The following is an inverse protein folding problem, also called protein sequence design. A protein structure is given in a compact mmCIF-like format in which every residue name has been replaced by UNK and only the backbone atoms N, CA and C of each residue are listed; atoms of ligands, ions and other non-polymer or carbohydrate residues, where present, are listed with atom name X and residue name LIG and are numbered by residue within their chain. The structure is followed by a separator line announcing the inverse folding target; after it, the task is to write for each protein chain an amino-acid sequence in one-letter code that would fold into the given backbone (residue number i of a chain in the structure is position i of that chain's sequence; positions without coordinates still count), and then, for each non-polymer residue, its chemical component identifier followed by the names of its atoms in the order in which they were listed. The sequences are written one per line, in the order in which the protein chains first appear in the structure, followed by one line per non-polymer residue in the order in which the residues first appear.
data_IF_557492397247
#
_entry.id   IF_557492397247
#
_cell.length_a   1.000
_cell.length_b   1.000
_cell.length_c   1.000
_cell.angle_alpha   90.00
_cell.angle_beta   90.00
_cell.angle_gamma   90.00
#
_symmetry.space_group_name_H-M   'P 1'
#
loop_
_entity.id
_entity.type
_entity.pdbx_description
1 polymer ?
#
# COMPACT_ATOMS: atom_id res chain seq x y z
N UNK A 1 10.76 21.52 15.06
CA UNK A 1 10.78 20.46 15.16
C UNK A 1 9.70 19.45 15.69
N UNK A 2 9.49 18.31 14.77
CA UNK A 2 8.33 17.70 15.24
C UNK A 2 8.72 16.90 15.99
N UNK A 3 7.93 16.18 17.44
CA UNK A 3 8.69 15.11 18.54
C UNK A 3 9.06 13.99 17.89
N UNK A 4 10.09 12.93 17.85
CA UNK A 4 10.45 12.03 18.21
C UNK A 4 9.31 11.04 18.33
N UNK A 5 9.18 10.03 17.34
CA UNK A 5 8.69 9.28 17.74
C UNK A 5 8.46 8.61 18.99
N UNK A 6 7.37 8.31 19.99
CA UNK A 6 7.51 7.73 21.20
C UNK A 6 7.74 7.03 21.44
N UNK A 7 8.56 6.08 21.93
CA UNK A 7 8.88 4.35 21.86
C UNK A 7 7.15 3.48 22.89
N UNK A 8 6.30 4.27 23.41
CA UNK A 8 5.27 4.01 23.72
C UNK A 8 4.37 3.85 22.91
N UNK A 9 4.05 3.96 21.65
CA UNK A 9 3.16 4.39 20.38
C UNK A 9 3.72 2.46 19.99
N UNK A 10 2.77 1.84 19.33
CA UNK A 10 2.82 0.62 18.72
C UNK A 10 3.08 1.26 17.54
N UNK A 11 4.43 0.29 16.98
CA UNK A 11 5.15 -0.05 15.93
C UNK A 11 4.07 0.38 14.82
N UNK A 12 4.08 0.57 13.32
CA UNK A 12 3.36 0.94 12.30
C UNK A 12 4.24 0.36 10.93
N UNK A 13 3.34 -0.57 10.82
CA UNK A 13 4.12 -1.02 8.71
C UNK A 13 2.95 -0.61 8.43
N UNK A 14 3.40 -0.12 7.25
CA UNK A 14 3.01 0.74 6.26
C UNK A 14 4.00 0.45 4.72
N UNK A 15 3.22 -0.08 3.57
CA UNK A 15 3.44 -0.92 2.66
C UNK A 15 3.17 0.68 1.37
N UNK A 16 3.83 0.87 0.38
CA UNK A 16 3.87 1.33 -0.54
C UNK A 16 3.04 1.05 -1.90
N UNK A 17 2.03 0.95 -2.54
CA UNK A 17 1.14 0.55 -3.83
C UNK A 17 1.02 2.27 -4.65
N UNK A 18 0.14 1.92 -5.36
CA UNK A 18 0.05 3.30 -6.66
C UNK A 18 -1.50 2.56 -7.16
N UNK A 19 -2.28 3.33 -7.88
CA UNK A 19 -4.01 3.24 -8.19
C UNK A 19 -3.39 2.39 -8.89
N UNK A 20 -2.48 2.24 -9.69
CA UNK A 20 -1.68 0.45 -11.17
C UNK A 20 -2.73 -0.76 -10.39
N UNK A 21 -3.11 -0.95 -8.95
CA UNK A 21 -3.38 -1.69 -8.07
C UNK A 21 -5.15 -2.14 -8.85
N UNK A 22 -5.80 -1.10 -8.99
CA UNK A 22 -7.04 -1.12 -9.54
C UNK A 22 -6.90 -1.79 -11.04
N UNK A 23 -6.08 -2.07 -11.57
CA UNK A 23 -5.80 -2.86 -12.72
C UNK A 23 -5.38 -4.58 -12.77
N UNK A 24 -4.55 -4.64 -11.62
CA UNK A 24 -4.14 -5.75 -11.18
C UNK A 24 -4.94 -7.16 -11.01
N UNK A 25 -4.55 -7.36 -11.49
CA UNK A 25 -5.20 -9.08 -11.16
C UNK A 25 -3.90 -10.58 -10.84
N UNK A 26 -4.57 -11.47 -10.08
CA UNK A 26 -3.72 -11.96 -9.14
C UNK A 26 -3.48 -13.75 -9.70
N UNK A 27 -2.75 -13.94 -10.54
CA UNK A 27 -2.72 -15.41 -11.30
C UNK A 27 -1.71 -16.14 -10.66
N UNK A 28 -2.18 -17.21 -10.23
CA UNK A 28 -1.53 -17.83 -9.04
C UNK A 28 -0.08 -18.93 -9.59
N UNK A 29 -0.76 -19.17 -10.84
CA UNK A 29 0.10 -20.19 -12.00
C UNK A 29 0.86 -19.34 -12.65
N UNK A 30 1.31 -17.92 -12.90
CA UNK A 30 1.73 -16.99 -13.31
C UNK A 30 2.33 -16.28 -12.51
N UNK A 31 2.34 -16.35 -11.62
CA UNK A 31 2.31 -15.23 -10.28
C UNK A 31 3.95 -14.24 -10.91
N UNK A 32 5.10 -15.35 -11.47
CA UNK A 32 6.26 -14.15 -12.12
C UNK A 32 5.90 -13.50 -13.31
N UNK A 33 4.65 -13.94 -13.64
CA UNK A 33 4.27 -13.30 -15.47
C UNK A 33 5.03 -13.30 -16.33
N UNK A 34 5.95 -14.82 -16.32
CA UNK A 34 6.90 -15.56 -17.26
C UNK A 34 5.93 -15.72 -18.31
N UNK A 35 4.57 -15.64 -18.92
CA UNK A 35 3.85 -15.44 -20.04
C UNK A 35 3.17 -14.13 -19.80
N UNK A 36 3.25 -12.83 -20.24
CA UNK A 36 2.46 -11.88 -20.45
C UNK A 36 3.28 -10.45 -20.53
N UNK A 37 2.23 -9.14 -20.49
CA UNK A 37 2.79 -7.81 -20.64
C UNK A 37 3.18 -7.15 -19.43
N UNK A 38 4.54 -7.34 -19.98
CA UNK A 38 5.32 -6.23 -18.84
C UNK A 38 4.25 -4.67 -17.60
N UNK A 39 3.84 -4.55 -18.22
CA UNK A 39 3.10 -3.13 -17.71
C UNK A 39 2.26 -4.02 -16.42
N UNK A 40 1.83 -5.36 -16.59
CA UNK A 40 0.85 -6.24 -15.81
C UNK A 40 1.32 -6.90 -14.55
N UNK A 41 2.83 -6.56 -14.76
CA UNK A 41 3.84 -6.97 -13.24
C UNK A 41 3.94 -6.34 -12.46
N UNK A 42 3.96 -4.50 -12.92
CA UNK A 42 3.65 -3.63 -12.45
C UNK A 42 2.14 -3.51 -11.53
N UNK A 43 1.57 -3.65 -12.07
CA UNK A 43 -0.14 -3.66 -11.42
C UNK A 43 -0.56 -4.85 -10.66
N UNK A 44 0.30 -6.11 -10.67
CA UNK A 44 -0.25 -6.83 -10.08
C UNK A 44 0.93 -6.71 -8.89
N UNK A 45 1.88 -6.40 -8.79
CA UNK A 45 3.03 -6.48 -7.86
C UNK A 45 2.41 -5.07 -6.84
N UNK A 46 1.85 -3.94 -7.08
CA UNK A 46 1.24 -2.81 -6.37
C UNK A 46 -0.57 -3.87 -5.95
N UNK A 47 -1.09 -4.60 -6.30
CA UNK A 47 -1.92 -5.43 -5.94
C UNK A 47 -1.26 -5.91 -4.59
N UNK A 48 -0.71 -6.92 -4.59
CA UNK A 48 0.21 -7.92 -3.76
C UNK A 48 0.19 -7.06 -2.41
N UNK A 49 0.92 -5.58 -2.68
CA UNK A 49 1.26 -5.10 -1.53
C UNK A 49 0.30 -4.86 -0.42
N UNK A 50 -0.98 -4.51 -1.76
CA UNK A 50 -2.19 -4.23 -0.52
C UNK A 50 -2.66 -5.19 0.00
N UNK A 51 -2.76 -6.66 -0.09
CA UNK A 51 -3.17 -7.70 -0.20
C UNK A 51 -2.73 -8.26 1.10
N UNK A 52 -1.02 -8.17 0.90
CA UNK A 52 -0.12 -8.60 2.19
C UNK A 52 -0.20 -7.77 3.41
N UNK A 53 -0.53 -6.37 2.98
CA UNK A 53 -0.63 -5.26 4.03
C UNK A 53 -1.90 -5.69 5.03
N UNK A 54 -3.39 -6.33 4.40
CA UNK A 54 -4.30 -6.33 5.22
C UNK A 54 -4.03 -7.50 5.49
N UNK A 55 -3.31 -8.75 5.00
CA UNK A 55 -3.14 -10.07 5.98
C UNK A 55 -2.07 -10.22 7.19
N UNK A 56 -1.44 -9.18 7.24
CA UNK A 56 -0.85 -8.89 8.50
C UNK A 56 -1.62 -8.23 9.33
N UNK A 57 -2.01 -7.11 8.71
CA UNK A 57 -3.40 -6.60 9.58
C UNK A 57 -4.19 -7.84 10.32
N UNK A 58 -4.32 -8.72 9.91
CA UNK A 58 -5.59 -9.95 10.38
C UNK A 58 -4.56 -10.57 11.32
N UNK A 59 -3.70 -11.39 10.71
CA UNK A 59 -2.40 -11.73 11.98
C UNK A 59 -1.68 -11.10 12.81
N UNK A 60 -1.69 -9.59 12.62
CA UNK A 60 -1.04 -9.14 13.67
C UNK A 60 -1.68 -8.20 14.80
N UNK A 61 -3.07 -8.70 14.40
CA UNK A 61 -4.25 -8.21 15.66
C UNK A 61 -4.43 -8.32 16.79
N UNK A 62 -3.08 -9.66 17.15
CA UNK A 62 -2.91 -9.82 18.36
C UNK A 62 -1.32 -9.32 19.37
N UNK A 63 -1.31 -8.77 18.09
CA UNK A 63 -0.07 -7.83 19.18
C UNK A 63 -0.36 -6.75 19.55
N UNK A 64 -0.84 -6.22 20.60
CA UNK A 64 -1.01 -4.50 20.70
C UNK A 64 0.54 -3.80 20.50
N UNK A 65 1.55 -3.92 20.40
CA UNK A 65 2.52 -3.61 19.70
C UNK A 65 2.90 -3.37 18.65
N UNK A 66 2.06 -4.03 17.82
CA UNK A 66 2.45 -3.71 16.19
C UNK A 66 0.91 -4.04 15.49
N UNK A 67 0.80 -2.27 14.71
CA UNK A 67 -0.30 -2.16 14.30
C UNK A 67 0.28 -2.22 12.47
N UNK A 68 -0.70 -3.01 12.12
CA UNK A 68 -1.02 -3.37 10.66
C UNK A 68 -1.60 -2.46 9.87
N UNK A 69 -1.45 -1.50 8.98
CA UNK A 69 -2.47 -0.96 8.12
C UNK A 69 -1.83 0.56 7.48
N UNK A 70 -2.28 0.15 6.06
CA UNK A 70 -2.10 1.36 5.36
C UNK A 70 -0.88 1.02 3.57
N UNK A 71 -1.31 0.71 2.67
CA UNK A 71 -1.02 1.05 1.29
C UNK A 71 -1.17 1.71 0.77
N UNK A 72 -0.12 2.60 0.39
CA UNK A 72 0.05 4.24 -0.14
C UNK A 72 0.03 4.20 -1.54
N UNK A 73 -0.77 5.01 -2.26
CA UNK A 73 -0.50 5.23 -3.95
C UNK A 73 0.69 6.44 -4.20
N UNK A 74 1.52 6.10 -4.77
CA UNK A 74 2.42 6.97 -5.05
C UNK A 74 2.08 6.79 -7.05
N UNK A 75 1.85 7.70 -7.37
CA UNK A 75 1.65 8.06 -9.16
C UNK A 75 3.58 8.52 -9.83
N UNK A 76 3.68 7.96 -10.08
CA UNK A 76 5.41 8.51 -10.69
C UNK A 76 5.38 7.84 -11.96
N UNK A 77 4.80 8.77 -13.03
CA UNK A 77 5.14 8.72 -14.94
C UNK A 77 6.18 9.53 -14.65
N UNK A 78 7.21 9.05 -15.37
CA UNK A 78 8.44 10.04 -14.96
C UNK A 78 8.96 10.80 -16.43
N UNK A 79 7.82 11.08 -17.53
CA UNK A 79 8.07 11.84 -18.92
C UNK A 79 7.23 12.72 -18.78
N UNK A 80 5.72 12.81 -18.17
CA UNK A 80 4.80 13.98 -18.02
C UNK A 80 5.01 14.92 -16.76
N UNK A 81 6.34 14.86 -16.00
CA UNK A 81 6.05 15.38 -14.56
C UNK A 81 6.19 16.67 -14.35
N UNK A 82 7.13 17.75 -15.40
CA UNK A 82 7.65 18.55 -15.41
C UNK A 82 6.36 19.51 -14.89
N UNK A 83 5.55 19.10 -15.34
CA UNK A 83 3.91 20.74 -15.23
C UNK A 83 3.19 19.97 -13.70
N UNK A 84 2.84 18.86 -13.78
CA UNK A 84 1.99 18.51 -12.76
C UNK A 84 1.96 17.52 -11.85
N UNK A 85 3.13 17.13 -11.31
CA UNK A 85 3.85 15.91 -10.54
C UNK A 85 4.18 16.81 -9.07
N UNK A 86 3.75 15.48 -8.09
CA UNK A 86 3.88 16.19 -6.46
C UNK A 86 5.23 16.27 -6.07
N UNK A 87 5.74 16.95 -5.52
CA UNK A 87 7.16 16.85 -4.91
C UNK A 87 7.44 15.65 -4.26
N UNK A 88 8.71 15.31 -3.77
CA UNK A 88 9.39 14.37 -3.15
C UNK A 88 9.02 14.45 -1.91
N UNK A 89 8.93 16.32 -1.24
CA UNK A 89 8.12 16.22 0.10
C UNK A 89 7.11 16.15 0.55
N UNK A 90 5.79 16.29 -0.27
CA UNK A 90 4.27 15.99 -0.98
C UNK A 90 4.70 14.29 -0.68
N UNK A 91 5.34 13.88 -1.47
CA UNK A 91 5.40 12.08 -1.85
C UNK A 91 5.88 11.80 0.10
N UNK A 92 6.57 12.15 0.95
CA UNK A 92 7.13 11.96 2.14
C UNK A 92 5.77 12.18 3.12
N UNK A 93 5.26 13.42 2.74
CA UNK A 93 3.61 13.93 3.64
C UNK A 93 2.64 12.75 3.65
N UNK A 94 2.66 12.35 2.29
CA UNK A 94 1.25 11.28 2.41
C UNK A 94 2.10 9.91 2.68
N UNK A 95 3.35 9.42 2.61
CA UNK A 95 3.66 8.66 3.14
C UNK A 95 3.69 8.47 5.23
N UNK A 96 4.26 9.79 5.32
CA UNK A 96 4.70 10.09 6.54
C UNK A 96 3.82 10.30 7.98
N UNK A 97 3.02 11.29 7.05
CA UNK A 97 1.94 12.32 8.28
C UNK A 97 0.46 11.98 8.43
N UNK A 98 -0.24 11.28 7.32
CA UNK A 98 -1.39 11.07 6.89
C UNK A 98 -1.20 9.47 7.62
N UNK A 99 -0.69 8.35 7.31
CA UNK A 99 -0.91 7.02 7.47
C UNK A 99 -0.17 6.51 8.75
N UNK A 100 0.71 7.04 9.15
CA UNK A 100 1.69 6.76 10.16
C UNK A 100 1.00 7.05 11.62
N UNK A 101 0.44 8.45 11.25
CA UNK A 101 0.05 8.72 12.73
C UNK A 101 -1.58 8.66 12.87
N UNK A 102 -2.54 7.88 11.58
CA UNK A 102 -3.32 7.54 11.92
C UNK A 102 -3.81 6.54 12.78
N UNK A 103 -4.55 6.20 13.66
CA UNK A 103 -5.00 5.18 14.42
C UNK A 103 -5.58 3.89 14.14
N UNK A 104 -5.85 4.01 12.55
CA UNK A 104 -6.83 3.16 11.91
C UNK A 104 -5.70 1.82 11.21
N UNK A 105 -6.53 0.58 11.01
CA UNK A 105 -5.43 -0.56 10.53
C UNK A 105 -5.97 -1.23 9.27
N UNK A 106 -5.50 -1.54 8.45
CA UNK A 106 -6.07 -2.44 6.99
C UNK A 106 -6.80 -1.11 5.78
N UNK A 107 -6.84 0.23 5.91
CA UNK A 107 -6.98 0.95 5.22
C UNK A 107 -6.50 0.95 3.58
N UNK A 108 -6.94 1.76 2.29
CA UNK A 108 -6.11 1.97 1.74
C UNK A 108 -6.17 3.60 1.34
N UNK A 109 -4.74 4.65 1.10
CA UNK A 109 -5.19 5.92 0.66
C UNK A 109 -4.41 5.99 -0.72
N UNK A 110 -4.84 7.01 -1.03
CA UNK A 110 -4.20 7.86 -2.16
C UNK A 110 -4.32 9.41 -2.17
N UNK A 111 -3.29 9.90 -2.18
CA UNK A 111 -2.76 11.18 -1.94
C UNK A 111 -3.76 12.06 -0.83
N UNK A 112 -3.11 10.78 0.36
CA UNK A 112 -4.15 11.18 1.79
C UNK A 112 -5.65 11.34 2.11
N UNK A 113 -6.17 10.56 0.57
CA UNK A 113 -7.49 10.79 1.24
C UNK A 113 -7.74 9.04 0.84
N UNK A 114 -8.19 8.54 1.44
CA UNK A 114 -9.04 6.98 1.66
C UNK A 114 -9.79 7.00 0.80
N UNK A 115 -8.91 5.46 -0.46
CA UNK A 115 -10.24 5.16 -1.10
C UNK A 115 -10.27 3.53 -0.99
N UNK A 116 -10.90 3.14 -1.81
CA UNK A 116 -11.14 1.39 -1.92
C UNK A 116 -10.40 1.26 -3.14
N UNK A 117 -9.59 0.05 -2.66
CA UNK A 117 -8.17 -0.34 -3.60
C UNK A 117 -9.31 -1.44 -4.66
N UNK A 118 -8.10 -2.43 -5.33
CA UNK A 118 -9.03 -3.03 -5.99
C UNK A 118 -10.44 -4.29 -5.74
N UNK A 119 -10.78 -4.22 -5.93
CA UNK A 119 -12.11 -5.44 -5.67
C UNK A 119 -11.15 -6.74 -5.24
N UNK A 120 -10.52 -7.56 -5.54
CA UNK A 120 -9.69 -8.65 -5.55
C UNK A 120 -9.06 -8.46 -3.57
N UNK A 121 -8.33 -7.03 -3.64
CA UNK A 121 -8.11 -6.32 -2.12
C UNK A 121 -8.72 -6.89 -0.96
N UNK A 122 -9.83 -6.89 -1.12
CA UNK A 122 -11.01 -7.81 0.11
C UNK A 122 -10.79 -9.08 0.02
N UNK A 123 -10.50 -9.49 -0.61
CA UNK A 123 -10.64 -11.44 -0.69
C UNK A 123 -9.20 -11.78 0.07
N UNK A 124 -10.06 -12.15 1.62
CA UNK A 124 -8.74 -12.69 2.51
C UNK A 124 -8.09 -14.13 1.88
N UNK A 125 -8.74 -15.00 1.23
CA UNK A 125 -8.31 -16.22 0.79
C UNK A 125 -7.17 -16.21 -0.30
N UNK A 126 -7.61 -15.26 -0.98
CA UNK A 126 -6.21 -14.66 -2.05
C UNK A 126 -5.41 -14.21 -1.76
N UNK A 127 -5.50 -13.20 0.12
CA UNK A 127 -4.12 -12.75 0.84
C UNK A 127 -3.62 -13.92 1.19
N UNK A 128 -4.67 -14.96 2.08
CA UNK A 128 -3.27 -15.90 2.30
C UNK A 128 -2.60 -17.44 1.42
N UNK A 129 -3.02 -16.85 0.44
CA UNK A 129 -2.11 -17.79 -0.77
C UNK A 129 -0.97 -17.50 -1.00
N UNK A 130 -1.06 -16.21 -1.17
CA UNK A 130 0.16 -15.20 -1.13
C UNK A 130 1.31 -15.31 -0.04
#
# INVERSE_FOLDING_TARGET
MKKSVSAKLPGKIVLTSSRANNFGEIDFDNLNLEKGVYLRDMQNTKLMNILICKELGYMLQNDPHLNTGFSISTLIINTLSRLNGITAEQGVTNVLVYPAFSLETGKYYDEGIEQEPNKIANNQEIAKKL
#
